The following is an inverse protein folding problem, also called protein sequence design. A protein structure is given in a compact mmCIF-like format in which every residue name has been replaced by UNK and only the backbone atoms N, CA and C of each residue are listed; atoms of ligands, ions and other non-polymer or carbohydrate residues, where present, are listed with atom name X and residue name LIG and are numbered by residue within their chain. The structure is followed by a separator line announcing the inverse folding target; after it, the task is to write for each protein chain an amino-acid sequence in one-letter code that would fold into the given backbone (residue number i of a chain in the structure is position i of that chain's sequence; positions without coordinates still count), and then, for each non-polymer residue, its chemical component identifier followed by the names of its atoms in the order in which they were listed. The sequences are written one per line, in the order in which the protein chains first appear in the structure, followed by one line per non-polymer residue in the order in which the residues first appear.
data_IF_768607344350
#
_entry.id   IF_768607344350
#
_cell.length_a   1.000
_cell.length_b   1.000
_cell.length_c   1.000
_cell.angle_alpha   90.00
_cell.angle_beta   90.00
_cell.angle_gamma   90.00
#
_symmetry.space_group_name_H-M   'P 1'
#
loop_
_entity.id
_entity.type
_entity.pdbx_description
1 polymer ?
#
# COMPACT_ATOMS: atom_id res chain seq x y z
N UNK A 1 20.64 40.40 29.08
CA UNK A 1 19.89 39.15 28.11
C UNK A 1 19.23 38.20 28.49
N UNK A 2 17.36 38.58 27.82
CA UNK A 2 16.99 37.27 28.89
C UNK A 2 16.28 36.45 27.63
N UNK A 3 16.95 35.16 28.49
CA UNK A 3 16.58 33.60 27.65
C UNK A 3 14.79 33.74 27.77
N UNK A 4 14.00 33.74 26.43
CA UNK A 4 12.42 33.78 26.48
C UNK A 4 12.75 32.29 26.22
N UNK A 5 11.39 31.74 27.52
CA UNK A 5 11.32 30.41 27.53
C UNK A 5 10.07 29.76 26.21
N UNK A 6 10.54 29.30 26.13
CA UNK A 6 9.53 28.29 24.46
C UNK A 6 8.56 27.73 24.91
N UNK A 7 8.23 27.47 26.12
CA UNK A 7 7.29 26.79 26.54
C UNK A 7 5.66 27.54 26.50
N UNK A 8 5.41 28.70 26.06
CA UNK A 8 4.32 28.93 25.66
C UNK A 8 4.23 30.05 24.37
N UNK A 9 3.38 28.99 23.48
CA UNK A 9 3.34 30.07 22.24
C UNK A 9 1.59 30.82 22.76
N UNK A 10 1.72 32.09 22.82
CA UNK A 10 0.21 33.03 22.87
C UNK A 10 -0.22 32.26 21.86
N UNK A 11 -1.37 32.25 21.82
CA UNK A 11 -2.61 31.94 20.95
C UNK A 11 -3.10 33.20 20.65
N UNK A 12 -2.70 34.04 20.04
CA UNK A 12 -3.51 35.28 19.65
C UNK A 12 -4.93 35.44 18.72
N UNK A 13 -5.81 36.11 19.51
CA UNK A 13 -7.30 36.30 18.61
C UNK A 13 -7.25 36.69 17.41
N UNK A 14 -7.64 36.26 16.70
CA UNK A 14 -7.56 36.87 15.13
C UNK A 14 -6.46 35.82 14.19
N UNK A 15 -5.66 34.73 14.41
CA UNK A 15 -4.97 33.91 14.22
C UNK A 15 -5.92 32.91 13.87
N UNK A 16 -5.86 32.29 12.09
CA UNK A 16 -6.35 31.26 12.18
C UNK A 16 -5.84 29.85 12.50
N UNK A 17 -6.95 29.46 13.46
CA UNK A 17 -6.06 28.12 14.12
C UNK A 17 -6.40 27.12 12.99
N UNK A 18 -5.49 26.88 12.20
CA UNK A 18 -5.50 25.30 11.62
C UNK A 18 -5.69 24.07 12.27
N UNK A 19 -7.14 24.54 13.16
CA UNK A 19 -7.38 23.10 13.63
C UNK A 19 -7.83 21.97 12.77
N UNK A 20 -7.35 20.88 12.09
CA UNK A 20 -7.46 20.30 11.25
C UNK A 20 -9.28 20.00 11.16
N UNK A 21 -9.78 20.92 10.22
CA UNK A 21 -10.98 20.31 9.20
C UNK A 21 -10.67 18.52 8.46
N UNK A 22 -10.02 17.92 8.82
CA UNK A 22 -9.56 16.66 8.34
C UNK A 22 -11.23 15.64 7.86
N UNK A 23 -11.46 15.74 6.95
CA UNK A 23 -12.39 14.31 6.43
C UNK A 23 -12.11 13.36 7.09
N UNK A 24 -12.79 12.36 7.49
CA UNK A 24 -12.62 10.99 8.22
C UNK A 24 -12.09 10.50 6.82
N UNK A 25 -11.90 11.06 5.75
CA UNK A 25 -11.08 10.24 4.81
C UNK A 25 -10.05 10.05 4.67
N UNK A 26 -9.61 11.49 5.18
CA UNK A 26 -8.08 11.52 5.40
C UNK A 26 -7.48 10.64 6.53
N UNK A 27 -7.81 9.99 7.55
CA UNK A 27 -7.80 8.61 8.17
C UNK A 27 -6.83 7.75 7.85
N UNK A 28 -7.46 7.19 6.88
CA UNK A 28 -7.29 5.92 5.98
C UNK A 28 -5.71 6.15 5.89
N UNK A 29 -5.09 6.98 4.51
CA UNK A 29 -4.05 7.02 3.92
C UNK A 29 -2.71 7.84 4.72
N UNK A 30 -3.39 8.35 5.86
CA UNK A 30 -2.83 8.55 6.81
C UNK A 30 -2.27 7.57 8.11
N UNK A 31 -3.28 6.61 8.64
CA UNK A 31 -2.85 5.32 9.07
C UNK A 31 -2.26 4.04 8.63
N UNK A 32 -2.22 4.30 7.16
CA UNK A 32 -1.70 3.25 6.05
C UNK A 32 -0.07 3.69 5.97
N UNK A 33 0.02 4.81 6.25
CA UNK A 33 1.67 5.79 6.52
C UNK A 33 1.78 5.01 7.66
N UNK A 34 1.08 5.38 8.53
CA UNK A 34 1.71 4.58 10.20
C UNK A 34 1.65 3.22 10.29
N UNK A 35 0.92 2.72 9.36
CA UNK A 35 1.67 1.02 9.47
C UNK A 35 2.28 0.61 9.09
N UNK A 36 2.76 1.78 7.32
CA UNK A 36 3.98 1.43 7.02
C UNK A 36 5.55 1.71 7.57
N UNK A 37 5.27 2.69 8.27
CA UNK A 37 7.10 3.06 9.05
C UNK A 37 6.72 2.83 10.83
N UNK A 38 5.84 2.88 11.27
CA UNK A 38 5.57 2.86 12.57
C UNK A 38 5.09 1.15 13.42
N UNK A 39 4.85 0.42 12.72
CA UNK A 39 4.17 -1.02 12.62
C UNK A 39 2.80 -0.67 13.55
N UNK A 40 2.25 0.26 12.85
CA UNK A 40 0.74 0.47 13.97
C UNK A 40 0.00 -0.58 12.78
N UNK A 41 -1.12 -0.87 13.26
CA UNK A 41 -2.33 -1.90 12.34
C UNK A 41 -2.49 -0.99 10.78
N UNK A 42 -2.59 -2.09 9.95
CA UNK A 42 -2.96 -1.87 8.78
C UNK A 42 -4.19 -1.22 8.87
N UNK A 43 -4.95 -0.42 7.96
CA UNK A 43 -6.21 0.55 8.25
C UNK A 43 -6.95 -0.66 7.28
N UNK A 44 -8.33 -1.14 8.15
CA UNK A 44 -9.68 -1.80 6.74
C UNK A 44 -9.87 -0.54 6.12
N UNK A 45 -10.66 -0.92 5.04
CA UNK A 45 -11.38 -0.48 3.70
C UNK A 45 -12.17 -1.16 3.08
N UNK A 46 -13.61 -0.31 3.07
CA UNK A 46 -14.96 -0.99 2.00
C UNK A 46 -14.51 -0.43 1.02
N UNK A 47 -13.83 -0.01 0.46
CA UNK A 47 -13.78 0.90 -0.43
C UNK A 47 -13.11 0.05 -1.94
N UNK A 48 -14.54 -0.33 -3.11
CA UNK A 48 -14.20 -1.39 -4.18
C UNK A 48 -13.39 -1.20 -4.56
N UNK A 49 -12.81 0.42 -4.96
CA UNK A 49 -11.50 0.70 -6.51
C UNK A 49 -10.51 0.50 -5.35
N UNK A 50 -10.38 0.54 -3.88
CA UNK A 50 -9.16 0.11 -3.66
C UNK A 50 -8.97 -1.59 -3.41
N UNK A 51 -10.14 -2.44 -3.23
CA UNK A 51 -10.20 -3.98 -3.42
C UNK A 51 -9.03 -4.45 -4.81
N UNK A 52 -9.85 -3.84 -5.73
CA UNK A 52 -9.98 -3.88 -7.14
C UNK A 52 -8.54 -3.26 -7.52
N UNK A 53 -7.46 -2.03 -6.77
CA UNK A 53 -6.07 -1.73 -6.95
C UNK A 53 -5.18 -3.01 -6.47
N UNK A 54 -5.64 -3.20 -5.26
CA UNK A 54 -4.58 -4.50 -4.81
C UNK A 54 -5.18 -5.67 -5.55
N UNK A 55 -5.70 -5.91 -6.07
CA UNK A 55 -5.71 -7.35 -7.02
C UNK A 55 -5.02 -6.71 -7.77
N UNK A 56 -5.30 -5.84 -8.86
CA UNK A 56 -4.38 -5.54 -10.09
C UNK A 56 -2.88 -5.35 -9.45
N UNK A 57 -2.23 -4.90 -8.35
CA UNK A 57 -1.11 -4.15 -8.13
C UNK A 57 -0.62 -5.77 -7.45
N UNK A 58 -1.10 -6.52 -7.26
CA UNK A 58 -0.71 -7.94 -6.96
C UNK A 58 -0.22 -8.73 -8.03
N UNK A 59 -0.94 -8.95 -9.40
CA UNK A 59 -1.07 -9.39 -10.02
C UNK A 59 0.84 -8.71 -11.11
N UNK A 60 0.05 -7.61 -11.40
CA UNK A 60 1.46 -6.83 -11.71
C UNK A 60 2.76 -7.13 -11.14
N UNK A 61 2.94 -7.16 -9.25
CA UNK A 61 3.65 -7.13 -8.79
C UNK A 61 4.72 -8.76 -8.56
N UNK A 62 3.71 -9.57 -9.45
CA UNK A 62 3.95 -10.97 -9.27
C UNK A 62 4.43 -11.63 -10.66
N UNK A 63 4.17 -10.59 -11.48
CA UNK A 63 4.69 -11.04 -12.88
C UNK A 63 6.26 -10.04 -12.33
N UNK A 64 6.32 -8.85 -12.14
CA UNK A 64 7.69 -8.44 -12.04
C UNK A 64 8.51 -9.45 -11.27
N UNK A 65 7.96 -9.94 -10.29
CA UNK A 65 9.39 -10.92 -9.15
C UNK A 65 9.24 -11.82 -10.32
N UNK A 66 8.69 -12.74 -11.32
CA UNK A 66 8.86 -13.60 -12.02
C UNK A 66 9.96 -13.52 -13.00
N UNK A 67 9.86 -11.89 -13.41
CA UNK A 67 10.75 -11.37 -14.69
C UNK A 67 12.01 -11.01 -13.53
N UNK A 68 11.94 -11.01 -12.63
CA UNK A 68 13.46 -10.61 -11.76
C UNK A 68 13.96 -12.11 -11.49
N UNK A 69 13.24 -13.35 -11.16
CA UNK A 69 13.70 -14.53 -10.74
C UNK A 69 14.56 -15.17 -12.08
N UNK A 70 13.77 -14.49 -13.45
CA UNK A 70 14.19 -14.90 -14.80
C UNK A 70 15.51 -14.62 -14.98
N UNK A 71 15.77 -13.08 -14.83
CA UNK A 71 17.12 -12.71 -14.86
C UNK A 71 18.19 -13.45 -14.14
N UNK A 72 17.71 -13.95 -12.62
CA UNK A 72 18.49 -14.73 -11.85
C UNK A 72 19.09 -16.05 -12.19
N UNK A 73 18.05 -16.20 -13.52
CA UNK A 73 18.31 -18.28 -14.25
C UNK A 73 19.28 -17.89 -15.22
N UNK A 74 19.60 -16.55 -15.80
CA UNK A 74 20.78 -16.43 -17.14
C UNK A 74 19.74 -15.93 -17.79
N UNK A 75 18.73 -15.41 -18.26
CA UNK A 75 17.87 -14.78 -19.42
C UNK A 75 18.14 -12.99 -19.65
N UNK A 76 18.33 -12.96 -20.65
CA UNK A 76 18.98 -11.98 -20.76
C UNK A 76 18.36 -10.77 -20.77
N UNK A 77 18.81 -9.90 -19.65
CA UNK A 77 18.13 -8.46 -19.34
C UNK A 77 17.76 -7.86 -20.37
N UNK A 78 18.33 -7.88 -21.73
CA UNK A 78 17.35 -7.04 -23.05
C UNK A 78 15.98 -7.25 -23.35
N UNK A 79 15.66 -8.23 -23.06
CA UNK A 79 14.55 -8.82 -23.04
C UNK A 79 13.07 -8.97 -22.06
N UNK A 80 13.93 -8.78 -21.15
CA UNK A 80 12.97 -8.70 -19.24
C UNK A 80 12.85 -7.28 -19.23
N UNK A 81 14.17 -6.76 -19.59
CA UNK A 81 14.08 -4.95 -19.04
C UNK A 81 12.87 -4.26 -19.40
N UNK A 82 12.12 -4.63 -20.23
CA UNK A 82 10.94 -3.45 -20.65
C UNK A 82 9.58 -4.01 -20.15
N UNK A 83 9.52 -5.56 -19.52
CA UNK A 83 8.68 -6.23 -19.09
C UNK A 83 8.18 -5.39 -17.48
N UNK A 84 9.91 -5.56 -17.27
CA UNK A 84 9.73 -4.75 -15.68
C UNK A 84 9.46 -3.45 -15.90
N UNK A 85 10.02 -2.64 -16.36
CA UNK A 85 9.74 -1.47 -16.81
C UNK A 85 8.10 -1.07 -16.68
N UNK A 86 7.73 -1.70 -17.77
CA UNK A 86 6.30 -1.35 -17.88
C UNK A 86 5.29 -1.61 -16.91
N UNK A 87 5.66 -2.87 -16.19
CA UNK A 87 5.47 -3.61 -14.26
C UNK A 87 5.23 -2.18 -13.97
N UNK A 88 6.20 -1.14 -13.60
CA UNK A 88 6.89 -0.08 -12.98
C UNK A 88 5.62 0.78 -13.50
N UNK A 89 5.69 1.07 -14.43
CA UNK A 89 4.81 2.01 -15.13
C UNK A 89 3.30 1.85 -14.45
N UNK A 90 2.86 0.55 -14.73
CA UNK A 90 1.11 0.34 -14.28
C UNK A 90 1.16 0.13 -12.97
N UNK A 91 2.14 -0.27 -11.92
CA UNK A 91 2.27 -0.01 -10.49
C UNK A 91 1.92 1.68 -10.65
N UNK A 92 2.53 2.56 -11.11
CA UNK A 92 2.63 3.80 -10.97
C UNK A 92 1.23 4.54 -11.33
N UNK A 93 0.91 4.00 -12.45
CA UNK A 93 -0.71 4.51 -13.29
C UNK A 93 -1.91 4.04 -11.92
N UNK A 94 -1.32 2.75 -11.27
CA UNK A 94 -2.46 2.51 -9.77
C UNK A 94 -2.47 3.38 -9.59
N UNK A 95 -1.42 4.17 -8.19
CA UNK A 95 -1.37 5.19 -7.79
C UNK A 95 -1.65 6.52 -8.26
N UNK A 96 -1.52 6.67 -9.11
CA UNK A 96 -2.83 7.68 -9.76
C UNK A 96 -4.18 7.88 -9.98
N UNK A 97 -4.66 6.35 -10.18
CA UNK A 97 -6.30 6.34 -10.79
C UNK A 97 -6.72 6.57 -9.16
N UNK A 98 -6.30 5.60 -7.94
CA UNK A 98 -6.66 5.69 -6.49
C UNK A 98 -6.03 6.07 -5.88
N UNK A 99 -6.44 7.43 -4.84
CA UNK A 99 -5.62 8.13 -4.38
C UNK A 99 -5.24 7.18 -2.75
N UNK A 100 -6.22 6.40 -2.72
CA UNK A 100 -5.92 5.69 -1.46
C UNK A 100 -5.41 4.73 -1.42
N UNK A 101 -4.58 4.16 -2.53
CA UNK A 101 -3.64 3.45 -2.30
C UNK A 101 -2.06 4.09 -2.27
N UNK A 102 -1.97 5.28 -2.83
CA UNK A 102 -0.78 5.72 -3.68
C UNK A 102 -0.19 6.13 -2.02
N UNK A 103 -0.32 6.46 -0.59
CA UNK A 103 0.95 5.93 0.24
C UNK A 103 1.44 5.10 0.12
N UNK A 104 1.08 3.76 -0.45
CA UNK A 104 1.55 2.80 -0.59
C UNK A 104 2.62 2.31 -1.48
N UNK A 105 2.27 3.10 -2.81
CA UNK A 105 2.68 3.09 -3.76
C UNK A 105 4.33 3.97 -3.88
N UNK A 106 4.07 4.97 -2.84
CA UNK A 106 5.06 5.95 -2.48
C UNK A 106 5.84 5.45 -2.03
N UNK A 107 5.48 4.72 -0.96
CA UNK A 107 6.89 4.06 0.01
C UNK A 107 7.79 3.02 -0.96
N UNK A 108 6.95 2.19 -1.28
CA UNK A 108 7.37 1.19 -2.59
C UNK A 108 8.64 1.78 -3.17
N UNK A 109 7.79 2.84 -3.87
CA UNK A 109 9.03 3.74 -4.91
C UNK A 109 10.14 4.60 -3.82
N UNK A 110 9.79 4.82 -3.00
CA UNK A 110 10.83 5.50 -1.56
C UNK A 110 11.49 4.40 -1.58
N UNK A 111 11.28 3.08 -0.89
CA UNK A 111 12.56 1.66 -1.05
C UNK A 111 13.46 1.27 -1.76
N UNK A 112 13.20 1.61 -3.14
CA UNK A 112 13.60 1.62 -4.61
C UNK A 112 14.80 2.99 -4.63
N UNK A 113 14.15 3.96 -3.98
CA UNK A 113 15.54 4.97 -4.58
C UNK A 113 16.71 4.78 -3.45
N UNK A 114 16.24 4.02 -2.21
CA UNK A 114 17.07 3.84 -1.12
C UNK A 114 18.10 2.98 -1.51
N UNK A 115 17.84 2.07 -2.52
CA UNK A 115 18.97 1.26 -3.15
C UNK A 115 20.43 2.04 -3.42
N UNK A 116 21.47 2.23 -2.84
CA UNK A 116 22.96 2.22 -2.82
C UNK A 116 23.20 1.54 -4.31
N UNK A 117 24.34 2.39 -4.93
CA UNK A 117 24.77 2.03 -6.12
C UNK A 117 25.46 0.78 -5.44
N UNK A 118 25.36 -0.50 -6.38
CA UNK A 118 25.64 -1.71 -5.79
C UNK A 118 26.11 -2.58 -7.29
N UNK A 119 27.21 -3.67 -7.26
CA UNK A 119 27.05 -4.85 -8.67
C UNK A 119 25.78 -4.91 -8.85
N UNK A 120 25.40 -5.64 -10.08
CA UNK A 120 24.25 -5.53 -10.64
C UNK A 120 23.57 -6.84 -9.75
N UNK A 121 24.38 -7.97 -9.29
CA UNK A 121 23.14 -9.15 -8.76
C UNK A 121 22.82 -9.13 -7.53
N UNK A 122 24.02 -7.75 -7.12
CA UNK A 122 23.57 -7.77 -5.58
C UNK A 122 21.81 -6.31 -5.91
N UNK A 123 22.15 -5.51 -6.85
CA UNK A 123 20.74 -5.02 -7.54
C UNK A 123 19.61 -5.88 -7.26
N UNK A 124 19.61 -6.46 -8.61
CA UNK A 124 18.61 -7.54 -8.72
C UNK A 124 17.74 -8.21 -7.31
N UNK A 125 18.91 -8.36 -6.81
CA UNK A 125 18.59 -9.31 -5.32
C UNK A 125 17.41 -8.52 -4.43
N UNK A 126 17.99 -7.07 -4.05
CA UNK A 126 17.67 -6.18 -3.65
C UNK A 126 16.24 -5.28 -4.03
N UNK A 127 16.12 -5.55 -5.46
CA UNK A 127 14.94 -5.27 -6.11
C UNK A 127 13.83 -6.12 -5.68
N UNK A 128 14.42 -7.46 -6.05
CA UNK A 128 13.86 -8.76 -5.44
C UNK A 128 12.78 -8.24 -4.06
N UNK A 129 13.95 -8.26 -3.27
CA UNK A 129 12.93 -8.24 -1.51
C UNK A 129 12.30 -7.54 -1.63
N UNK A 130 12.14 -5.90 -2.29
CA UNK A 130 11.25 -4.47 -1.93
C UNK A 130 10.11 -5.28 -2.82
N UNK A 131 10.45 -5.76 -3.88
CA UNK A 131 9.09 -6.56 -4.50
C UNK A 131 8.31 -7.42 -3.65
N UNK A 132 8.86 -8.42 -3.05
CA UNK A 132 8.35 -9.26 -2.23
C UNK A 132 7.67 -8.71 -0.57
N UNK A 133 8.37 -7.63 -0.43
CA UNK A 133 7.87 -6.83 0.96
C UNK A 133 6.55 -6.33 0.38
N UNK A 134 6.49 -5.49 -1.07
CA UNK A 134 5.37 -5.03 -0.89
C UNK A 134 4.25 -5.88 -1.64
N UNK A 135 4.71 -7.20 -1.85
CA UNK A 135 3.40 -8.10 -1.95
C UNK A 135 3.12 -8.78 -0.65
N UNK A 136 3.74 -9.07 0.18
CA UNK A 136 3.31 -9.06 1.98
C UNK A 136 2.26 -8.17 2.28
N UNK A 137 2.89 -6.81 1.94
CA UNK A 137 1.69 -5.47 2.64
C UNK A 137 0.33 -6.14 1.38
N UNK A 138 -0.10 -6.42 0.04
CA UNK A 138 -0.68 -6.79 -0.82
C UNK A 138 -1.33 -7.69 -0.31
N UNK A 139 -0.73 -9.26 0.21
CA UNK A 139 -1.44 -10.08 0.95
C UNK A 139 -2.53 -9.82 2.08
N UNK A 140 -1.89 -8.93 2.96
CA UNK A 140 -2.96 -8.70 4.69
C UNK A 140 -3.54 -8.57 3.81
N UNK A 141 -3.83 -7.30 2.78
CA UNK A 141 -5.10 -6.92 2.69
C UNK A 141 -6.22 -8.02 1.65
N UNK A 142 -5.75 -9.01 0.81
CA UNK A 142 -5.97 -9.73 0.30
C UNK A 142 -6.98 -10.56 1.24
N UNK A 143 -6.10 -11.29 1.96
CA UNK A 143 -6.17 -12.28 3.23
C UNK A 143 -7.68 -11.41 3.85
N UNK A 144 -7.41 -10.01 4.17
CA UNK A 144 -8.78 -9.38 5.09
C UNK A 144 -10.24 -9.18 4.16
N UNK A 145 -9.75 -9.31 2.91
CA UNK A 145 -11.09 -9.23 1.95
C UNK A 145 -11.68 -10.25 1.96
N UNK A 146 -10.55 -11.87 1.77
CA UNK A 146 -11.43 -13.02 1.67
C UNK A 146 -12.42 -12.82 3.07
N UNK A 147 -11.58 -12.88 4.13
CA UNK A 147 -12.24 -12.92 5.54
C UNK A 147 -13.58 -12.00 5.32
N UNK A 148 -13.99 -11.18 4.85
CA UNK A 148 -15.06 -10.28 5.21
C UNK A 148 -15.71 -10.90 4.15
N UNK A 149 -15.61 -11.35 2.89
CA UNK A 149 -16.59 -12.18 1.79
C UNK A 149 -17.11 -13.46 2.74
N UNK A 150 -16.72 -13.97 3.36
CA UNK A 150 -16.97 -15.25 3.91
C UNK A 150 -17.74 -15.10 5.19
N UNK A 151 -17.63 -13.71 6.13
CA UNK A 151 -18.73 -13.63 6.75
C UNK A 151 -20.10 -12.77 6.27
N UNK A 152 -19.97 -12.61 5.08
CA UNK A 152 -21.17 -12.33 4.55
C UNK A 152 -22.17 -12.66 4.20
N UNK A 153 -21.85 -14.25 3.58
CA UNK A 153 -22.15 -15.58 2.98
C UNK A 153 -22.57 -16.35 3.89
N UNK A 154 -22.17 -15.89 5.35
CA UNK A 154 -22.77 -16.94 6.94
C UNK A 154 -23.79 -16.05 6.93
N UNK A 155 -23.55 -14.64 6.95
CA UNK A 155 -25.26 -14.09 7.58
C UNK A 155 -26.56 -14.11 6.91
N UNK A 156 -26.06 -14.05 5.25
CA UNK A 156 -27.23 -14.31 4.70
C UNK A 156 -27.72 -15.31 4.66
N UNK A 157 -26.70 -16.45 4.56
CA UNK A 157 -27.64 -18.19 5.03
C UNK A 157 -28.21 -18.31 6.31
N UNK A 158 -27.77 -17.39 7.36
CA UNK A 158 -28.69 -17.26 8.80
C UNK A 158 -29.60 -16.51 8.57
N UNK A 159 -30.05 -15.18 7.34
CA UNK A 159 -31.17 -14.82 7.12
C UNK A 159 -32.27 -15.50 5.91
N UNK A 160 -31.74 -16.29 5.37
CA UNK A 160 -32.50 -16.98 4.58
C UNK A 160 -33.22 -18.73 5.13
N UNK A 161 -33.53 -18.56 6.28
CA UNK A 161 -33.81 -20.04 6.93
C UNK A 161 -35.55 -19.11 7.14
N UNK A 162 -36.54 -20.17 6.59
CA UNK A 162 -37.93 -19.74 6.53
C UNK A 162 -38.17 -20.30 7.71
N UNK A 163 -38.93 -19.17 8.70
CA UNK A 163 -39.37 -19.80 9.47
C UNK A 163 -40.26 -20.97 9.63
N UNK A 164 -39.94 -22.32 9.38
CA UNK A 164 -40.74 -23.25 10.13
C UNK A 164 -41.57 -23.28 10.79
N UNK A 165 -43.17 -22.69 10.74
CA UNK A 165 -43.78 -22.81 12.06
C UNK A 165 -45.26 -22.49 11.66
N UNK A 166 -46.43 -23.05 12.02
CA UNK A 166 -46.19 -24.64 13.25
C UNK A 166 -47.39 -25.32 12.15
#
# INVERSE_FOLDING_TARGET
GEKQDISLIPVQTGTPSYWALTPPDSDFEWNLVRALYQQADFPATENPDFRDAISKLSEINLLVIDQILALQRGVDLKKLAPIIDRGEEIIQTIGKLVPTIAPLIRWYQTEKIRLEPAPQEVLVQKSREIHELLQKVIDLYQESFGHQSAVIECVDKKLSKPSEGL
#
